data_IF_295870755573
#
_entry.id   IF_295870755573
#
_cell.length_a   1.000
_cell.length_b   1.000
_cell.length_c   1.000
_cell.angle_alpha   90.00
_cell.angle_beta   90.00
_cell.angle_gamma   90.00
#
_symmetry.space_group_name_H-M   'P 1'
#
loop_
_entity.id
_entity.type
_entity.pdbx_description
1 polymer ?
#
# COMPACT_ATOMS: atom_id res chain seq x y z
N UNK A 1 31.14 2.55 5.80
CA UNK A 1 30.20 2.23 6.39
C UNK A 1 29.19 1.57 6.22
N UNK A 2 29.34 0.05 6.78
CA UNK A 2 29.21 -0.64 5.91
C UNK A 2 27.13 -0.93 6.09
N UNK A 3 27.52 -0.78 4.61
CA UNK A 3 25.91 -0.87 4.59
C UNK A 3 25.27 -2.27 4.41
N UNK A 4 24.56 -2.78 5.48
CA UNK A 4 24.18 -3.90 5.52
C UNK A 4 23.62 -4.41 4.70
N UNK A 5 24.48 -5.71 3.76
CA UNK A 5 23.77 -7.26 3.42
C UNK A 5 22.43 -7.91 4.21
N UNK A 6 22.31 -7.49 5.00
CA UNK A 6 21.15 -8.03 5.80
C UNK A 6 19.55 -7.19 5.00
N UNK A 7 19.51 -5.86 5.00
CA UNK A 7 18.24 -4.99 4.86
C UNK A 7 18.03 -5.45 2.87
N UNK A 8 18.72 -6.63 2.06
CA UNK A 8 18.62 -6.88 0.78
C UNK A 8 18.07 -8.10 0.76
N UNK A 9 18.35 -8.92 2.12
CA UNK A 9 18.19 -9.91 2.00
C UNK A 9 16.68 -10.44 2.41
N UNK A 10 16.13 -9.36 3.66
CA UNK A 10 14.81 -9.45 4.17
C UNK A 10 14.13 -8.81 3.43
N UNK A 11 14.74 -7.64 2.25
CA UNK A 11 13.76 -7.14 1.02
C UNK A 11 13.44 -8.07 -0.22
N UNK A 12 13.55 -9.42 0.22
CA UNK A 12 13.42 -10.61 -0.81
C UNK A 12 12.61 -11.74 0.10
N UNK A 13 12.65 -12.04 1.02
CA UNK A 13 12.29 -12.75 1.39
C UNK A 13 10.58 -12.67 1.63
N UNK A 14 10.19 -11.74 1.80
CA UNK A 14 8.11 -11.56 1.87
C UNK A 14 8.15 -11.95 0.26
N UNK A 15 8.91 -11.64 -1.00
CA UNK A 15 8.72 -11.39 -2.23
C UNK A 15 8.60 -12.74 -2.66
N UNK A 16 9.54 -13.60 -1.93
CA UNK A 16 9.92 -15.29 -2.29
C UNK A 16 8.42 -16.00 -1.91
N UNK A 17 8.19 -15.54 -0.49
CA UNK A 17 7.03 -16.69 -0.17
C UNK A 17 5.45 -15.77 -0.59
N UNK A 18 5.47 -14.53 -1.05
CA UNK A 18 4.58 -14.41 -1.95
C UNK A 18 4.49 -15.17 -3.22
N UNK A 19 5.41 -14.94 -3.70
CA UNK A 19 5.51 -16.00 -4.80
C UNK A 19 5.53 -17.17 -5.21
N UNK A 20 5.91 -17.81 -3.84
CA UNK A 20 5.49 -19.86 -3.39
C UNK A 20 3.69 -20.06 -3.69
N UNK A 21 3.56 -18.85 -2.49
CA UNK A 21 2.45 -19.31 -2.05
C UNK A 21 1.20 -18.39 -3.54
N UNK A 22 1.41 -17.84 -4.27
CA UNK A 22 0.89 -17.26 -5.93
C UNK A 22 1.00 -18.75 -6.66
N UNK A 23 2.00 -19.49 -6.81
CA UNK A 23 2.00 -20.91 -7.27
C UNK A 23 1.36 -21.70 -7.10
N UNK A 24 1.14 -22.01 -5.21
CA UNK A 24 0.27 -23.23 -5.12
C UNK A 24 -1.09 -22.65 -4.72
N UNK A 25 -1.54 -21.33 -5.24
CA UNK A 25 -3.15 -20.93 -4.57
C UNK A 25 -3.75 -21.33 -6.17
N UNK A 26 -3.54 -22.08 -7.19
CA UNK A 26 -4.20 -22.24 -8.04
C UNK A 26 -5.14 -20.88 -9.09
N UNK A 27 -5.89 -21.51 -9.85
CA UNK A 27 -6.38 -19.80 -10.57
C UNK A 27 -6.91 -18.38 -9.51
N UNK A 28 -5.56 -17.76 -9.75
CA UNK A 28 -6.33 -16.75 -9.33
C UNK A 28 -7.40 -15.50 -10.41
N UNK A 29 -8.07 -14.70 -10.35
CA UNK A 29 -8.94 -13.73 -10.81
C UNK A 29 -8.67 -12.79 -11.37
N UNK A 30 -8.04 -12.39 -12.88
CA UNK A 30 -7.75 -11.35 -13.22
C UNK A 30 -7.06 -10.41 -12.84
N UNK A 31 -8.35 -9.52 -12.04
CA UNK A 31 -7.75 -7.94 -11.59
C UNK A 31 -7.05 -8.57 -10.13
N UNK A 32 -7.75 -9.60 -9.45
CA UNK A 32 -6.80 -9.54 -8.21
C UNK A 32 -5.06 -9.99 -8.28
N UNK A 33 -4.94 -10.67 -9.38
CA UNK A 33 -3.69 -11.19 -10.35
C UNK A 33 -3.07 -9.99 -10.53
N UNK A 34 -3.76 -9.07 -10.70
CA UNK A 34 -2.98 -7.94 -11.43
C UNK A 34 -2.51 -7.21 -10.42
N UNK A 35 -3.50 -6.75 -9.47
CA UNK A 35 -3.08 -5.80 -8.47
C UNK A 35 -1.64 -6.25 -7.76
N UNK A 36 -2.10 -7.75 -7.17
CA UNK A 36 -0.80 -8.54 -6.53
C UNK A 36 0.32 -8.02 -7.41
N UNK A 37 0.71 -8.65 -8.30
CA UNK A 37 1.64 -8.28 -9.51
C UNK A 37 2.34 -6.61 -9.30
N UNK A 38 1.26 -5.43 -9.89
CA UNK A 38 1.79 -4.38 -9.73
C UNK A 38 2.45 -4.12 -8.25
N UNK A 39 1.65 -4.19 -7.20
CA UNK A 39 2.38 -4.59 -6.02
C UNK A 39 3.63 -4.91 -5.54
N UNK A 40 3.69 -5.77 -6.21
CA UNK A 40 4.87 -6.88 -5.76
C UNK A 40 5.85 -5.95 -6.64
N UNK A 41 5.66 -5.50 -8.29
CA UNK A 41 6.72 -5.18 -9.21
C UNK A 41 7.18 -3.53 -8.57
N UNK A 42 6.33 -3.15 -7.59
CA UNK A 42 6.61 -1.47 -7.37
C UNK A 42 7.64 -1.81 -6.28
N UNK A 43 7.26 -3.16 -5.37
CA UNK A 43 8.21 -2.64 -4.19
C UNK A 43 9.25 -3.43 -4.56
N UNK A 44 9.63 -4.69 -5.87
CA UNK A 44 10.80 -5.18 -5.99
C UNK A 44 11.40 -3.98 -7.08
N UNK A 45 11.06 -2.70 -7.02
CA UNK A 45 12.18 -1.52 -7.50
C UNK A 45 11.92 -1.10 -8.89
N UNK A 46 11.25 -1.87 -9.71
CA UNK A 46 11.02 -1.74 -11.04
C UNK A 46 10.69 -0.30 -11.39
N UNK A 47 9.75 0.55 -10.63
CA UNK A 47 9.39 1.87 -10.96
C UNK A 47 10.41 2.39 -9.71
N UNK A 48 11.17 3.49 -10.40
CA UNK A 48 12.37 4.05 -10.10
C UNK A 48 11.89 5.34 -9.01
N UNK A 49 10.92 5.60 -9.53
CA UNK A 49 10.33 6.55 -8.61
C UNK A 49 9.72 6.41 -7.44
N UNK A 50 9.62 5.15 -6.59
CA UNK A 50 9.19 4.53 -6.10
C UNK A 50 9.53 3.77 -5.06
N UNK A 51 10.79 3.93 -4.60
CA UNK A 51 11.69 3.08 -4.31
C UNK A 51 11.45 2.69 -2.54
N UNK A 52 11.52 2.07 -2.17
CA UNK A 52 11.25 1.88 -0.53
C UNK A 52 12.36 2.73 0.25
N UNK A 53 13.18 3.06 -0.18
CA UNK A 53 14.31 3.69 0.06
C UNK A 53 13.62 5.48 0.41
N UNK A 54 12.81 5.60 -0.14
CA UNK A 54 12.35 7.22 0.03
C UNK A 54 11.19 6.76 0.46
N UNK A 55 10.13 6.07 1.03
CA UNK A 55 9.33 5.95 1.73
C UNK A 55 9.02 7.39 2.69
N UNK A 56 9.71 7.80 3.70
CA UNK A 56 10.02 8.86 4.23
C UNK A 56 9.43 9.79 3.83
N UNK A 57 9.81 10.19 2.25
CA UNK A 57 9.62 11.18 1.76
C UNK A 57 8.50 11.32 0.89
N UNK A 58 7.73 9.94 0.85
CA UNK A 58 6.41 9.82 -0.11
C UNK A 58 5.30 9.52 0.86
N UNK A 59 5.24 9.31 1.68
CA UNK A 59 4.04 9.09 2.60
C UNK A 59 3.06 10.11 2.65
N UNK A 60 1.82 9.32 3.50
CA UNK A 60 0.52 10.78 3.76
C UNK A 60 1.44 11.63 4.43
N UNK A 61 1.26 13.13 4.63
CA UNK A 61 1.75 13.47 5.81
C UNK A 61 0.54 14.58 5.53
N UNK A 62 -0.22 14.77 6.05
CA UNK A 62 -1.61 15.72 5.70
C UNK A 62 -0.87 17.21 6.24
N UNK A 63 -0.42 17.45 7.06
CA UNK A 63 0.82 18.45 7.00
C UNK A 63 1.51 19.32 5.50
N UNK A 64 1.63 17.96 4.45
CA UNK A 64 2.44 18.62 3.43
C UNK A 64 1.20 18.77 2.44
N UNK A 65 0.12 18.17 2.71
CA UNK A 65 -0.70 18.08 1.58
C UNK A 65 -1.38 19.56 1.91
N UNK A 66 -1.93 19.87 2.93
CA UNK A 66 -2.11 21.48 2.96
C UNK A 66 -1.50 22.13 2.93
N UNK A 67 -0.19 22.26 3.30
CA UNK A 67 0.65 23.51 3.41
C UNK A 67 1.02 23.37 2.16
N UNK A 68 1.83 22.42 1.67
CA UNK A 68 2.76 22.37 0.20
C UNK A 68 1.97 22.06 -1.03
N UNK A 69 0.72 21.36 -1.22
CA UNK A 69 -0.10 21.26 -1.98
C UNK A 69 0.11 20.06 -2.82
N UNK A 70 0.80 18.97 -2.02
CA UNK A 70 1.81 17.63 -2.49
C UNK A 70 0.41 16.70 -2.52
N UNK A 71 -0.47 17.48 -3.21
CA UNK A 71 -1.81 16.06 -3.89
C UNK A 71 -1.21 14.78 -4.04
N UNK A 72 -0.05 14.29 -4.91
CA UNK A 72 0.59 12.82 -5.01
C UNK A 72 0.42 12.06 -3.83
N UNK A 73 1.12 12.63 -2.91
CA UNK A 73 1.15 11.89 -1.12
C UNK A 73 -0.46 11.37 -0.89
N UNK A 74 -1.57 12.12 -1.84
CA UNK A 74 -2.76 11.02 -1.44
C UNK A 74 -2.50 9.73 -1.76
N UNK A 75 -2.00 9.22 -2.95
CA UNK A 75 -1.94 7.85 -4.00
C UNK A 75 -1.00 7.25 -4.09
N UNK A 76 0.06 8.00 -3.60
CA UNK A 76 1.58 7.35 -3.58
C UNK A 76 1.43 6.56 -2.52
N UNK A 77 1.38 6.93 -1.23
CA UNK A 77 1.50 5.98 -0.23
C UNK A 77 0.49 4.82 -0.11
N UNK A 78 -0.48 4.52 -0.69
CA UNK A 78 -1.41 3.35 -0.95
C UNK A 78 -0.42 2.35 -1.66
N UNK A 79 0.26 2.54 -2.50
CA UNK A 79 1.08 1.48 -3.49
C UNK A 79 2.21 1.58 -2.73
N UNK A 80 3.20 2.36 -1.70
CA UNK A 80 4.23 2.11 -1.49
C UNK A 80 4.30 1.13 -0.21
N UNK A 81 4.99 0.49 0.05
CA UNK A 81 5.13 -0.45 1.58
C UNK A 81 7.05 -0.19 1.88
N UNK A 82 6.44 -0.15 3.26
CA UNK A 82 7.89 0.23 3.86
C UNK A 82 8.35 -0.99 4.46
N UNK A 83 7.80 -2.02 4.44
CA UNK A 83 8.20 -3.30 5.47
C UNK A 83 7.75 -4.28 4.00
N UNK A 84 8.54 -5.69 4.10
CA UNK A 84 8.55 -7.00 3.67
C UNK A 84 7.00 -7.15 3.99
N UNK A 85 7.39 -7.71 5.17
CA UNK A 85 6.18 -8.88 5.96
C UNK A 85 4.44 -8.47 5.69
N UNK A 86 4.47 -6.82 5.92
CA UNK A 86 3.59 -5.95 5.71
C UNK A 86 3.10 -5.82 4.10
N UNK A 87 3.96 -6.17 3.24
CA UNK A 87 3.34 -6.60 1.48
C UNK A 87 3.13 -7.72 1.56
N UNK A 88 3.91 -8.85 2.27
CA UNK A 88 3.37 -10.36 2.07
C UNK A 88 2.11 -10.45 3.04
N UNK A 89 1.58 -10.11 4.00
CA UNK A 89 0.40 -10.75 4.60
C UNK A 89 -0.68 -9.42 3.59
N UNK A 90 -0.44 -8.27 3.54
CA UNK A 90 -1.19 -7.41 2.50
C UNK A 90 -1.69 -8.03 1.61
N UNK A 91 -0.89 -8.94 0.75
CA UNK A 91 -1.12 -9.34 -0.57
C UNK A 91 -1.79 -10.70 -0.36
N UNK A 92 -1.36 -11.55 0.57
CA UNK A 92 -1.74 -12.99 1.16
C UNK A 92 -3.06 -12.64 1.27
N UNK A 93 -3.92 -11.38 2.16
CA UNK A 93 -4.97 -11.28 2.42
C UNK A 93 -5.89 -10.40 1.53
N UNK A 94 -5.39 -9.80 0.34
CA UNK A 94 -5.97 -9.62 -0.45
C UNK A 94 -6.39 -10.66 -1.74
N UNK A 95 -5.25 -11.70 -1.71
CA UNK A 95 -5.27 -13.13 -2.65
C UNK A 95 -6.67 -13.33 -2.44
N UNK A 96 -6.78 -13.62 -0.91
CA UNK A 96 -7.86 -14.61 -0.49
C UNK A 96 -9.32 -13.66 -0.34
N UNK A 97 -9.25 -12.37 0.15
CA UNK A 97 -10.46 -11.53 -0.26
C UNK A 97 -10.91 -11.68 -1.64
N UNK A 98 -9.90 -11.00 -2.66
CA UNK A 98 -10.40 -10.64 -3.49
C UNK A 98 -10.58 -12.24 -4.60
N UNK A 99 -9.77 -13.08 -4.23
CA UNK A 99 -10.35 -14.29 -5.33
C UNK A 99 -11.79 -14.78 -4.70
N UNK A 100 -12.58 -14.27 -3.48
CA UNK A 100 -13.87 -14.40 -3.17
C UNK A 100 -14.69 -13.29 -3.86
N UNK A 101 -14.42 -11.97 -3.58
CA UNK A 101 -15.28 -11.14 -4.03
C UNK A 101 -15.29 -11.06 -5.59
N UNK A 102 -14.26 -11.28 -6.17
CA UNK A 102 -13.93 -10.80 -7.84
C UNK A 102 -14.80 -12.11 -8.54
N UNK A 103 -14.79 -13.68 -8.10
CA UNK A 103 -15.91 -14.95 -8.48
C UNK A 103 -16.98 -14.27 -8.31
N UNK A 104 -17.54 -13.73 -7.36
CA UNK A 104 -19.12 -13.32 -6.83
C UNK A 104 -19.49 -12.02 -7.64
N UNK A 105 -18.69 -10.83 -7.58
CA UNK A 105 -19.30 -9.93 -8.24
C UNK A 105 -19.00 -9.68 -9.93
N UNK A 106 -18.26 -10.79 -10.15
CA UNK A 106 -17.59 -10.24 -11.61
C UNK A 106 -16.44 -9.23 -11.14
N UNK A 107 -15.05 -8.80 -12.59
CA UNK A 107 -14.05 -8.31 -12.50
C UNK A 107 -14.52 -7.16 -12.23
N UNK A 108 -15.34 -6.48 -13.08
CA UNK A 108 -15.58 -4.74 -12.97
C UNK A 108 -16.32 -4.40 -11.86
N UNK A 109 -17.00 -5.48 -11.55
CA UNK A 109 -17.38 -4.56 -9.56
C UNK A 109 -16.70 -4.42 -9.15
N UNK A 110 -15.95 -5.94 -8.96
CA UNK A 110 -15.01 -5.59 -7.93
C UNK A 110 -13.71 -4.91 -8.08
N UNK A 111 -13.25 -3.98 -9.03
CA UNK A 111 -12.37 -3.36 -9.94
C UNK A 111 -12.72 -1.66 -8.93
N UNK A 112 -14.31 -1.45 -9.10
CA UNK A 112 -15.10 -0.52 -8.79
C UNK A 112 -14.49 -0.41 -7.40
N UNK A 113 -14.96 -1.44 -6.40
CA UNK A 113 -14.87 -1.77 -5.13
C UNK A 113 -13.13 -1.33 -4.97
N UNK A 114 -12.32 -1.53 -5.44
CA UNK A 114 -10.96 -1.70 -5.19
C UNK A 114 -10.75 -0.29 -5.71
N UNK A 115 -11.05 0.81 -6.49
CA UNK A 115 -10.39 1.81 -6.73
C UNK A 115 -11.55 2.39 -5.57
N UNK A 116 -12.51 2.43 -5.21
CA UNK A 116 -13.78 3.24 -3.70
C UNK A 116 -12.58 3.21 -2.85
N UNK A 117 -11.86 2.14 -2.39
CA UNK A 117 -11.12 1.84 -1.33
C UNK A 117 -9.80 2.81 -1.47
N UNK A 118 -9.49 2.18 -2.50
CA UNK A 118 -7.87 3.42 -2.71
C UNK A 118 -8.20 4.82 -2.43
N UNK A 119 -9.67 5.68 -2.43
CA UNK A 119 -9.50 6.83 -3.32
C UNK A 119 -10.03 7.26 -1.78
N UNK A 120 -11.08 5.96 -1.11
CA UNK A 120 -11.77 6.81 0.37
C UNK A 120 -10.61 6.89 1.55
N UNK A 121 -10.11 5.47 1.38
CA UNK A 121 -9.13 5.37 2.41
C UNK A 121 -7.91 6.20 2.87
N UNK A 122 -7.55 7.17 1.91
CA UNK A 122 -6.35 8.62 1.89
C UNK A 122 -6.91 9.32 2.80
N UNK A 123 -8.19 9.58 1.81
CA UNK A 123 -9.54 10.87 2.67
C UNK A 123 -10.02 10.82 3.98
N UNK A 124 -10.43 9.41 4.23
CA UNK A 124 -10.87 9.18 5.83
C UNK A 124 -9.76 9.92 6.38
N UNK A 125 -8.42 9.09 6.62
CA UNK A 125 -7.41 9.56 7.04
C UNK A 125 -6.87 11.27 7.34
N UNK A 126 -6.98 11.29 6.24
CA UNK A 126 -6.65 12.95 6.20
C UNK A 126 -7.99 13.39 6.72
N UNK A 127 -9.37 12.97 6.52
CA UNK A 127 -10.48 13.85 6.99
C UNK A 127 -10.07 13.64 8.83
N UNK A 128 -9.66 12.36 9.38
CA UNK A 128 -9.72 12.18 10.65
C UNK A 128 -8.42 13.06 11.66
N UNK A 129 -7.39 13.06 10.84
CA UNK A 129 -6.39 14.22 10.74
C UNK A 129 -6.69 15.13 11.11
N UNK A 130 -7.41 16.00 10.81
CA UNK A 130 -7.98 17.15 10.43
C UNK A 130 -8.84 17.50 11.82
N UNK A 131 -9.91 16.41 11.86
CA UNK A 131 -10.79 16.31 13.06
C UNK A 131 -10.43 16.62 14.33
N UNK A 132 -9.04 15.53 14.33
CA UNK A 132 -8.59 15.60 15.79
C UNK A 132 -7.55 16.87 15.84
N UNK A 133 -7.07 17.25 14.79
CA UNK A 133 -6.26 18.78 15.18
C UNK A 133 -6.95 20.03 15.43
N UNK A 134 -8.05 19.97 15.10
CA UNK A 134 -9.06 21.45 15.32
C UNK A 134 -10.25 20.39 16.64
N UNK A 135 -10.57 19.82 16.87
CA UNK A 135 -11.36 19.19 17.85
C UNK A 135 -10.19 18.69 19.20
N UNK A 136 -9.45 18.07 19.47
CA UNK A 136 -8.63 17.46 20.16
C UNK A 136 -7.36 18.54 20.48
N UNK A 137 -7.25 19.90 19.10
CA UNK A 137 -5.79 20.26 19.71
C UNK A 137 -4.38 19.34 19.35
N UNK A 138 -4.83 17.95 18.75
CA UNK A 138 -3.32 16.97 19.09
C UNK A 138 -2.90 17.36 17.51
N UNK A 139 -2.24 18.31 17.69
CA UNK A 139 -0.73 18.39 15.97
C UNK A 139 -0.33 17.16 16.16
N UNK A 140 -0.11 16.13 16.75
CA UNK A 140 0.70 14.87 16.39
C UNK A 140 0.34 14.14 15.27
N UNK A 141 -1.31 13.79 14.95
CA UNK A 141 -2.01 13.06 13.98
C UNK A 141 -1.34 13.85 12.67
N UNK A 142 -1.32 15.42 12.52
CA UNK A 142 -0.57 15.81 11.22
C UNK A 142 0.58 16.08 10.80
N UNK A 143 0.82 15.04 11.58
CA UNK A 143 2.55 14.66 11.72
C UNK A 143 3.51 13.14 11.51
N UNK A 144 2.31 12.52 11.46
CA UNK A 144 2.48 10.97 11.57
C UNK A 144 2.29 10.78 10.21
N UNK A 145 3.60 9.82 9.91
CA UNK A 145 3.56 9.35 8.25
C UNK A 145 3.10 8.14 8.20
N UNK A 146 1.70 7.70 7.70
CA UNK A 146 1.47 6.27 7.07
C UNK A 146 1.67 6.08 5.52
N UNK A 147 1.90 4.89 5.73
CA UNK A 147 2.64 4.16 4.17
C UNK A 147 1.77 2.69 4.10
N UNK A 148 1.16 2.37 2.93
CA UNK A 148 0.14 1.29 3.04
C UNK A 148 -1.56 1.21 2.44
N UNK A 149 -1.36 0.34 1.97
CA UNK A 149 -2.83 -0.24 1.90
C UNK A 149 -3.02 -1.41 2.60
N UNK A 150 -3.56 -1.28 3.61
CA UNK A 150 -4.73 -2.18 4.18
C UNK A 150 -5.75 -2.78 3.28
N UNK A 151 -5.22 -4.30 3.13
CA UNK A 151 -6.50 -4.78 2.30
C UNK A 151 -7.76 -5.66 3.10
#
# INVERSE_FOLDING_TARGET
>A
MFKGRRGARLRQTGLILLAQHLLSSGPIPPITLLFILLQGAIYAGFIPFMDPDKTHDLCLLPRAIFKKKQWYRIILPVLMHGDDLHLYYNMVSFMYKGKKLERLLGSLRFLSILITFIIATPLVHILLSYAGDEFLNMRRFMRECTVGFSG
#
